data_IF_009425409473
#
_entry.id   IF_009425409473
#
_cell.length_a   1.000
_cell.length_b   1.000
_cell.length_c   1.000
_cell.angle_alpha   90.00
_cell.angle_beta   90.00
_cell.angle_gamma   90.00
#
_symmetry.space_group_name_H-M   'P 1'
#
loop_
_entity.id
_entity.type
_entity.pdbx_description
1 polymer ?
#
# COMPACT_ATOMS: atom_id res chain seq x y z
N UNK A 1 -14.52 -12.10 6.22
CA UNK A 1 -13.55 -12.63 5.46
C UNK A 1 -13.79 -12.98 3.75
N UNK A 2 -14.72 -12.86 3.63
CA UNK A 2 -14.90 -13.15 2.12
C UNK A 2 -13.57 -12.09 0.91
N UNK A 3 -13.40 -11.40 1.56
CA UNK A 3 -11.83 -10.36 0.51
C UNK A 3 -10.53 -10.46 0.58
N UNK A 4 -10.44 -11.28 1.89
CA UNK A 4 -8.72 -12.04 2.52
C UNK A 4 -8.67 -13.30 0.70
N UNK A 5 -7.13 -12.94 0.57
CA UNK A 5 -7.14 -13.73 -0.48
C UNK A 5 -6.01 -15.10 -1.02
N UNK A 6 -6.20 -15.50 0.30
CA UNK A 6 -5.51 -16.83 0.94
C UNK A 6 -6.08 -17.68 2.13
N UNK A 7 -5.63 -18.59 2.09
CA UNK A 7 -6.34 -19.29 3.31
C UNK A 7 -4.77 -19.56 4.30
N UNK A 8 -4.03 -18.65 3.87
CA UNK A 8 -3.34 -18.87 5.45
C UNK A 8 -3.01 -17.19 5.28
N UNK A 9 -2.33 -16.21 6.54
CA UNK A 9 -2.01 -15.02 6.66
C UNK A 9 -0.91 -15.13 8.31
N UNK A 10 -0.36 -13.92 8.00
CA UNK A 10 1.19 -13.63 9.14
C UNK A 10 0.61 -12.59 10.07
N UNK A 11 1.11 -13.06 11.05
CA UNK A 11 0.53 -12.13 12.41
C UNK A 11 1.62 -11.26 12.71
N UNK A 12 1.46 -10.22 13.43
CA UNK A 12 2.64 -9.43 14.15
C UNK A 12 1.93 -8.52 15.35
N UNK A 13 2.68 -8.58 16.62
CA UNK A 13 2.30 -7.97 17.87
C UNK A 13 2.26 -6.90 17.23
N UNK A 14 1.42 -5.62 17.69
CA UNK A 14 1.18 -4.34 17.84
C UNK A 14 0.63 -3.99 16.29
N UNK A 15 0.34 -2.45 16.23
CA UNK A 15 -0.20 -1.95 14.82
C UNK A 15 0.42 -1.91 13.79
N UNK A 16 0.97 -2.38 12.89
CA UNK A 16 2.28 -2.09 12.04
C UNK A 16 1.56 -1.51 10.84
N UNK A 17 0.29 -1.58 10.60
CA UNK A 17 -0.12 -1.61 8.73
C UNK A 17 0.44 -0.05 8.72
N UNK A 18 0.68 0.48 9.17
CA UNK A 18 1.18 2.48 8.30
C UNK A 18 2.52 2.35 7.81
N UNK A 19 3.59 0.62 8.13
CA UNK A 19 4.84 0.86 7.95
C UNK A 19 5.10 -0.59 7.14
N UNK A 20 3.79 -0.82 7.32
CA UNK A 20 3.60 -2.42 6.37
C UNK A 20 2.86 -1.23 4.60
N UNK A 21 2.20 -0.38 4.91
CA UNK A 21 2.07 0.43 3.21
C UNK A 21 3.19 1.16 2.65
N UNK A 22 3.87 1.66 4.28
CA UNK A 22 5.12 2.56 3.77
C UNK A 22 6.20 1.61 2.85
N UNK A 23 6.65 0.53 3.81
CA UNK A 23 7.23 -0.28 3.00
C UNK A 23 6.75 -0.62 1.63
N UNK A 24 5.56 -1.49 1.07
CA UNK A 24 4.55 -1.56 0.03
C UNK A 24 5.28 -0.25 -0.90
N UNK A 25 5.22 0.53 -0.63
CA UNK A 25 5.28 1.60 -1.47
C UNK A 25 6.42 2.11 -1.56
N UNK A 26 7.36 1.99 -0.93
CA UNK A 26 9.04 1.88 -1.39
C UNK A 26 9.42 0.27 -2.37
N UNK A 27 8.64 -0.58 -1.97
CA UNK A 27 8.75 -1.62 -3.23
C UNK A 27 7.92 -2.00 -4.19
N UNK A 28 6.90 -0.83 -4.79
CA UNK A 28 5.79 -1.09 -5.37
C UNK A 28 4.97 -1.83 -5.39
N UNK A 29 4.87 -2.40 -4.11
CA UNK A 29 3.23 -3.26 -3.60
C UNK A 29 2.00 -2.53 -3.77
N UNK A 30 1.39 -2.62 -4.81
CA UNK A 30 0.08 -2.37 -4.38
C UNK A 30 -0.63 -2.78 -3.49
N UNK A 31 -1.42 -1.92 -2.58
CA UNK A 31 -2.07 -2.36 -1.46
C UNK A 31 -3.67 -2.52 -1.35
N UNK A 32 -4.15 -3.39 -1.99
CA UNK A 32 -6.00 -3.74 -2.50
C UNK A 32 -6.54 -3.71 -1.31
N UNK A 33 -6.06 -4.03 0.42
CA UNK A 33 -6.85 -3.60 1.16
C UNK A 33 -6.22 -3.21 2.58
N UNK A 34 -6.43 -2.43 3.18
CA UNK A 34 -6.10 -2.50 4.44
C UNK A 34 -7.02 -1.45 5.38
N UNK A 35 -7.24 -1.41 6.80
CA UNK A 35 -7.55 -0.68 7.70
C UNK A 35 -7.09 0.31 8.74
N UNK A 36 -6.15 0.65 8.01
CA UNK A 36 -4.94 1.87 8.93
C UNK A 36 -5.75 3.11 8.53
N UNK A 37 -5.83 4.08 9.54
CA UNK A 37 -6.62 5.41 9.02
C UNK A 37 -5.60 6.23 8.00
N UNK A 38 -6.17 7.30 7.01
CA UNK A 38 -5.82 7.78 6.10
C UNK A 38 -4.70 8.86 6.77
N UNK A 39 -5.01 9.89 7.25
CA UNK A 39 -3.46 10.49 8.19
C UNK A 39 -2.35 9.37 8.59
N UNK A 40 -2.43 7.98 8.44
CA UNK A 40 -1.35 7.45 8.96
C UNK A 40 -0.80 6.85 7.87
N UNK A 41 -1.01 6.91 6.68
CA UNK A 41 -0.80 6.59 4.90
C UNK A 41 0.26 7.66 4.61
N UNK A 42 1.82 7.02 4.86
CA UNK A 42 2.85 7.98 4.15
C UNK A 42 3.12 6.91 3.33
N UNK A 43 3.36 7.70 2.38
CA UNK A 43 4.17 6.94 0.84
C UNK A 43 5.08 8.16 0.15
N UNK A 44 5.87 7.58 -0.65
CA UNK A 44 6.84 9.05 -1.51
C UNK A 44 5.61 9.87 -1.80
N UNK A 45 6.68 11.34 -2.15
CA UNK A 45 5.61 12.12 -2.31
C UNK A 45 4.99 12.28 -3.70
N UNK A 46 5.80 11.23 -4.86
CA UNK A 46 5.25 11.19 -6.15
C UNK A 46 3.94 10.18 -6.38
N UNK A 47 3.78 10.10 -5.21
CA UNK A 47 2.40 9.64 -4.86
C UNK A 47 0.95 10.24 -5.23
N UNK A 48 1.22 11.28 -4.91
CA UNK A 48 0.88 12.75 -4.73
C UNK A 48 -0.06 12.98 -6.56
N UNK A 49 0.94 13.04 -7.59
CA UNK A 49 1.06 13.38 -8.73
C UNK A 49 0.13 11.80 -8.97
N UNK A 50 -0.46 10.80 -9.15
CA UNK A 50 -1.44 9.95 -9.25
C UNK A 50 -2.46 9.67 -8.69
N UNK A 51 -2.71 11.06 -7.78
CA UNK A 51 -4.26 11.19 -7.20
C UNK A 51 -3.78 11.37 -6.33
N UNK A 52 -4.66 12.37 -5.16
CA UNK A 52 -4.52 12.55 -3.89
C UNK A 52 -5.95 12.17 -3.04
N UNK A 53 -7.11 12.01 -3.89
CA UNK A 53 -8.65 11.40 -3.23
C UNK A 53 -8.66 9.82 -3.41
N UNK A 54 -8.68 9.67 -4.51
CA UNK A 54 -8.32 7.79 -4.36
C UNK A 54 -7.30 7.31 -4.10
N UNK A 55 -6.95 7.75 -2.83
CA UNK A 55 -5.18 6.41 -2.56
C UNK A 55 -5.36 5.21 -2.77
N UNK A 56 -6.14 4.40 -2.67
CA UNK A 56 -5.96 3.08 -3.55
C UNK A 56 -5.42 3.47 -4.90
N UNK A 57 -6.24 3.91 -5.89
CA UNK A 57 -6.11 3.89 -7.39
C UNK A 57 -5.12 4.71 -8.11
N UNK A 58 -4.68 5.74 -6.62
CA UNK A 58 -3.13 6.56 -6.74
C UNK A 58 -2.12 5.59 -6.53
N UNK A 59 -2.28 4.73 -5.97
CA UNK A 59 -0.94 3.55 -5.35
C UNK A 59 -1.12 2.40 -6.28
N UNK A 60 -2.02 2.34 -7.03
CA UNK A 60 -1.97 1.12 -8.32
C UNK A 60 -1.43 1.59 -9.28
N UNK A 61 -1.79 3.38 -9.56
CA UNK A 61 -0.98 3.79 -11.35
C UNK A 61 0.34 4.00 -10.40
N UNK A 62 0.39 4.44 -9.37
CA UNK A 62 1.89 4.85 -8.92
C UNK A 62 3.38 3.51 -9.22
N UNK A 63 2.72 2.31 -8.09
CA UNK A 63 3.20 1.35 -8.74
C UNK A 63 3.20 0.44 -9.99
N UNK A 64 2.19 0.58 -10.90
CA UNK A 64 2.18 0.00 -11.97
C UNK A 64 3.14 0.77 -12.97
N UNK A 65 3.45 2.44 -12.64
CA UNK A 65 3.97 3.34 -13.49
C UNK A 65 5.74 3.07 -13.12
N UNK A 66 6.23 3.22 -12.01
CA UNK A 66 7.11 2.80 -11.70
C UNK A 66 7.68 1.45 -11.71
N UNK A 67 6.90 0.04 -11.76
CA UNK A 67 7.99 -0.83 -11.54
C UNK A 67 8.65 -1.59 -10.11
N UNK A 68 8.78 -2.50 -10.42
CA UNK A 68 9.67 -3.02 -9.03
C UNK A 68 10.95 -2.85 -9.07
N UNK A 69 11.48 -2.55 -8.26
CA UNK A 69 12.76 -1.96 -8.03
C UNK A 69 13.82 -2.73 -8.61
N UNK A 70 14.43 -3.76 -8.98
CA UNK A 70 15.18 -4.37 -9.26
C UNK A 70 14.67 -5.09 -10.55
N UNK A 71 14.06 -4.87 -11.45
CA UNK A 71 13.03 -5.54 -12.45
C UNK A 71 13.98 -5.11 -13.64
#
# INVERSE_FOLDING_TARGET
MNAWGSNHGAFSYGHVGAELISLASILRIPVYMHNVAEQEVFRPSAWNCFGTVDLEGADFRACANFGPLYG
#
